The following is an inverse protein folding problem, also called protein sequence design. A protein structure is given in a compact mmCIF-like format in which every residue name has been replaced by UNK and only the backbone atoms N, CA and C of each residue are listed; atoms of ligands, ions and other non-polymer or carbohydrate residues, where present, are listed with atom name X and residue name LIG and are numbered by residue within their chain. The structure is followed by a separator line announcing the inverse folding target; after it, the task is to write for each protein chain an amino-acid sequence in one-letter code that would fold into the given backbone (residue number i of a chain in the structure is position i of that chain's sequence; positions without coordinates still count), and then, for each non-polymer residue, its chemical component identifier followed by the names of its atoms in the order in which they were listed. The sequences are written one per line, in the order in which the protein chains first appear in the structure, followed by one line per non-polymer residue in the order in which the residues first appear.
data_IF_532505378005
#
_entry.id   IF_532505378005
#
_cell.length_a   1.000
_cell.length_b   1.000
_cell.length_c   1.000
_cell.angle_alpha   90.00
_cell.angle_beta   90.00
_cell.angle_gamma   90.00
#
_symmetry.space_group_name_H-M   'P 1'
#
loop_
_entity.id
_entity.type
_entity.pdbx_description
1 polymer ?
#
# COMPACT_ATOMS: atom_id res chain seq x y z
N UNK A 1 61.87 33.68 -17.08
CA UNK A 1 60.59 33.88 -17.21
C UNK A 1 59.95 32.43 -16.66
N UNK A 2 59.45 32.24 -15.23
CA UNK A 2 59.22 30.85 -14.79
C UNK A 2 57.69 31.31 -14.48
N UNK A 3 57.13 29.98 -14.92
CA UNK A 3 55.31 29.65 -15.35
C UNK A 3 54.55 29.38 -13.96
N UNK A 4 54.16 30.12 -13.48
CA UNK A 4 53.16 30.45 -12.19
C UNK A 4 52.01 28.91 -12.29
N UNK A 5 52.32 27.87 -11.90
CA UNK A 5 51.47 27.16 -12.13
C UNK A 5 49.52 27.12 -11.20
N UNK A 6 49.25 27.51 -12.15
CA UNK A 6 47.76 27.83 -11.60
C UNK A 6 46.92 26.61 -11.13
N UNK A 7 47.00 26.31 -9.67
CA UNK A 7 46.19 25.14 -9.03
C UNK A 7 45.21 25.17 -9.01
N UNK A 8 43.79 24.94 -9.31
CA UNK A 8 42.56 24.75 -9.20
C UNK A 8 42.10 24.47 -7.37
N UNK A 9 41.37 25.16 -7.19
CA UNK A 9 41.29 25.11 -5.58
C UNK A 9 40.30 23.46 -5.36
N UNK A 10 40.33 22.64 -4.26
CA UNK A 10 39.82 21.84 -3.93
C UNK A 10 38.25 22.22 -4.08
N UNK A 11 38.12 21.01 -4.17
CA UNK A 11 35.82 21.02 -4.26
C UNK A 11 35.12 21.17 -2.54
N UNK A 12 34.67 22.02 -2.61
CA UNK A 12 34.14 22.25 -1.39
C UNK A 12 33.35 21.07 -0.56
N UNK A 13 33.21 20.27 0.76
CA UNK A 13 33.07 19.67 1.38
C UNK A 13 32.05 19.11 1.18
N UNK A 14 31.17 17.89 0.64
CA UNK A 14 30.15 17.58 0.64
C UNK A 14 29.19 17.72 1.51
N UNK A 15 28.04 18.61 1.07
CA UNK A 15 26.99 19.01 2.16
C UNK A 15 26.46 17.77 3.33
N UNK A 16 25.83 18.12 4.13
CA UNK A 16 25.84 16.82 4.57
C UNK A 16 24.63 16.34 4.65
N UNK A 17 24.62 14.84 4.15
CA UNK A 17 23.71 14.18 3.16
C UNK A 17 22.33 14.20 4.33
N UNK A 18 21.17 14.72 3.69
CA UNK A 18 19.98 14.94 4.09
C UNK A 18 19.94 13.15 4.96
N UNK A 19 19.62 12.91 5.88
CA UNK A 19 19.06 11.29 6.42
C UNK A 19 18.00 11.39 5.11
N UNK A 20 17.83 9.98 4.69
CA UNK A 20 16.70 9.65 3.91
C UNK A 20 15.20 10.21 4.66
N UNK A 21 14.51 11.12 4.28
CA UNK A 21 12.89 11.41 4.91
C UNK A 21 12.25 10.31 4.76
N UNK A 22 12.48 9.21 5.64
CA UNK A 22 11.20 8.37 5.44
C UNK A 22 10.26 8.86 4.87
N UNK A 23 9.49 9.20 4.14
CA UNK A 23 8.03 10.26 4.31
C UNK A 23 7.02 8.55 4.22
N UNK A 24 6.04 8.58 5.08
CA UNK A 24 5.00 7.57 5.39
C UNK A 24 4.25 7.49 3.93
N UNK A 25 3.88 5.86 3.48
CA UNK A 25 3.07 5.84 2.58
C UNK A 25 1.46 5.60 2.91
N UNK A 26 0.81 7.24 2.75
CA UNK A 26 -0.43 7.44 3.17
C UNK A 26 -1.59 6.93 2.21
N UNK A 27 -1.04 6.28 0.81
CA UNK A 27 -1.98 6.25 -0.07
C UNK A 27 -1.43 5.28 -1.21
N UNK A 28 -1.74 4.15 -1.30
CA UNK A 28 -1.49 3.18 -2.16
C UNK A 28 -2.74 2.63 -3.42
N UNK A 29 -2.28 2.87 -4.77
CA UNK A 29 -3.29 2.44 -5.94
C UNK A 29 -2.10 1.27 -6.58
N UNK A 30 -2.88 0.22 -6.65
CA UNK A 30 -2.49 -0.84 -7.85
C UNK A 30 -3.30 -1.46 -9.00
N UNK A 31 -3.20 -1.10 -9.82
CA UNK A 31 -3.57 -1.29 -11.15
C UNK A 31 -3.07 -2.45 -11.57
N UNK A 32 -3.97 -3.54 -12.31
CA UNK A 32 -4.15 -4.68 -12.88
C UNK A 32 -2.27 -5.43 -12.32
N UNK A 33 -2.57 -5.71 -11.22
CA UNK A 33 -1.02 -6.46 -10.91
C UNK A 33 -0.90 -7.78 -11.00
N UNK A 34 0.13 -8.36 -11.80
CA UNK A 34 -0.67 -9.73 -12.30
C UNK A 34 0.15 -10.87 -11.40
N UNK A 35 0.98 -10.25 -10.22
CA UNK A 35 1.10 -11.03 -8.80
C UNK A 35 -0.12 -11.58 -8.13
N UNK A 36 0.13 -13.08 -8.33
CA UNK A 36 -0.98 -13.60 -7.33
C UNK A 36 -0.77 -13.08 -5.37
N UNK A 37 0.28 -12.66 -5.10
CA UNK A 37 0.69 -12.20 -3.75
C UNK A 37 1.07 -11.07 -3.75
N UNK A 38 1.33 -10.20 -2.29
CA UNK A 38 1.92 -8.89 -2.38
C UNK A 38 3.47 -9.06 -2.62
N UNK A 39 3.84 -8.14 -3.23
CA UNK A 39 5.12 -7.97 -3.27
C UNK A 39 5.91 -7.97 -1.97
N UNK A 40 7.37 -8.24 -1.71
CA UNK A 40 8.00 -8.74 -0.86
C UNK A 40 8.31 -7.41 -0.40
N UNK A 41 8.75 -6.56 -1.23
CA UNK A 41 9.07 -5.30 -1.10
C UNK A 41 8.30 -4.30 -0.18
N UNK A 42 6.69 -4.43 -0.89
CA UNK A 42 5.71 -3.89 -0.02
C UNK A 42 5.30 -3.95 1.10
N UNK A 43 5.32 -5.57 1.12
CA UNK A 43 5.71 -5.76 2.86
C UNK A 43 6.24 -5.34 3.99
N UNK A 44 7.44 -5.35 3.09
CA UNK A 44 8.90 -5.14 3.98
C UNK A 44 8.99 -3.63 4.67
N UNK A 45 7.53 -1.93 4.13
CA UNK A 45 7.35 -1.20 4.28
C UNK A 45 6.35 -0.62 5.59
N UNK A 46 6.37 0.02 6.52
CA UNK A 46 6.04 0.29 7.84
C UNK A 46 4.17 0.78 6.63
N UNK A 47 3.62 0.20 7.06
CA UNK A 47 1.94 0.07 6.15
C UNK A 47 0.92 1.01 7.52
N UNK A 48 1.20 0.99 8.56
CA UNK A 48 0.55 2.10 9.72
C UNK A 48 0.07 2.59 9.29
N UNK A 49 1.12 3.73 8.80
CA UNK A 49 0.31 5.15 8.00
C UNK A 49 -0.53 5.13 6.69
N UNK A 50 -0.68 4.01 6.51
CA UNK A 50 -1.61 4.02 5.22
C UNK A 50 -2.90 4.15 5.26
N UNK A 51 -3.12 5.55 5.22
CA UNK A 51 -5.18 6.02 4.89
C UNK A 51 -6.18 5.26 4.01
N UNK A 52 -5.12 4.96 2.72
CA UNK A 52 -6.18 4.77 1.49
C UNK A 52 -5.47 3.42 0.82
N UNK A 53 -6.24 2.41 0.76
CA UNK A 53 -5.80 1.04 0.39
C UNK A 53 -6.54 1.33 -1.45
N UNK A 54 -6.36 1.16 -2.45
CA UNK A 54 -7.20 1.19 -3.47
C UNK A 54 -6.22 -0.05 -4.47
N UNK A 55 -7.40 -1.02 -4.90
CA UNK A 55 -6.58 -2.10 -5.74
C UNK A 55 -8.20 -2.70 -7.02
N UNK A 56 -7.27 -2.41 -8.07
CA UNK A 56 -8.12 -2.86 -8.75
C UNK A 56 -7.89 -3.57 -10.30
N UNK A 57 -8.09 -4.65 -10.69
CA UNK A 57 -7.72 -5.69 -11.12
C UNK A 57 -6.74 -6.44 -10.82
N UNK A 58 -6.06 -7.63 -11.92
CA UNK A 58 -5.23 -8.48 -12.00
C UNK A 58 -5.35 -9.71 -11.51
N UNK A 59 -4.47 -9.78 -10.78
CA UNK A 59 -4.76 -11.63 -10.20
C UNK A 59 -4.04 -11.78 -8.73
N UNK A 60 -4.00 -10.66 -7.93
CA UNK A 60 -4.59 -11.02 -6.82
C UNK A 60 -5.19 -11.79 -5.96
N UNK A 61 -4.30 -12.57 -5.12
CA UNK A 61 -5.48 -13.56 -4.45
C UNK A 61 -5.65 -13.90 -2.97
N UNK A 62 -4.57 -12.76 -2.57
CA UNK A 62 -4.55 -12.73 -1.24
C UNK A 62 -3.91 -11.50 -0.59
N UNK A 63 -3.85 -10.62 0.43
CA UNK A 63 -3.32 -9.21 0.37
C UNK A 63 -1.77 -9.65 1.32
N UNK A 64 -1.82 -11.14 2.07
CA UNK A 64 -1.06 -11.04 3.30
C UNK A 64 -0.23 -12.63 2.69
N UNK A 65 1.18 -11.78 3.32
CA UNK A 65 2.27 -12.61 3.26
C UNK A 65 2.92 -12.89 4.40
N UNK A 66 3.02 -13.98 5.30
CA UNK A 66 3.32 -14.52 6.47
C UNK A 66 2.80 -14.39 7.92
N UNK A 67 3.54 -13.99 8.91
CA UNK A 67 2.69 -14.17 10.36
C UNK A 67 2.42 -12.68 10.93
N UNK A 68 2.34 -11.50 10.50
CA UNK A 68 2.07 -10.60 10.91
C UNK A 68 1.39 -9.64 9.25
N UNK A 69 0.06 -9.38 8.91
CA UNK A 69 -0.86 -8.88 7.86
C UNK A 69 -1.40 -7.70 9.09
N UNK A 70 -1.17 -6.49 9.09
CA UNK A 70 -2.37 -5.25 9.52
C UNK A 70 -1.59 -4.12 8.63
N UNK A 71 -3.05 -3.77 8.26
CA UNK A 71 -2.60 -2.69 7.57
C UNK A 71 -3.37 -1.77 8.13
N UNK A 72 -3.03 -0.47 7.91
CA UNK A 72 -3.26 0.78 8.70
C UNK A 72 -4.50 1.71 8.06
N UNK A 73 -5.18 0.78 6.87
CA UNK A 73 -5.87 1.48 5.66
C UNK A 73 -7.67 1.91 5.97
N UNK A 74 -8.17 3.31 6.55
CA UNK A 74 -9.29 3.15 7.19
C UNK A 74 -9.84 3.30 5.99
N UNK A 75 -9.42 2.88 4.43
CA UNK A 75 -10.48 3.10 3.53
C UNK A 75 -9.73 2.67 2.26
N UNK A 76 -10.85 1.16 1.97
CA UNK A 76 -10.10 -0.03 1.09
C UNK A 76 -11.06 0.16 -0.16
N UNK A 77 -10.72 -0.14 -0.85
CA UNK A 77 -11.52 0.01 -2.64
C UNK A 77 -11.35 -1.38 -3.20
N UNK A 78 -11.58 -2.24 -3.54
CA UNK A 78 -11.38 -3.24 -4.16
C UNK A 78 -12.51 -3.61 -5.31
N UNK A 79 -11.91 -3.52 -7.15
CA UNK A 79 -12.68 -3.61 -7.77
C UNK A 79 -11.96 -4.64 -8.58
N UNK A 80 -13.14 -5.27 -9.51
CA UNK A 80 -12.50 -6.62 -10.47
C UNK A 80 -11.35 -7.02 -9.76
N UNK A 81 -11.91 -8.03 -8.58
CA UNK A 81 -10.78 -8.70 -8.11
C UNK A 81 -11.60 -10.26 -8.27
N UNK A 82 -11.73 -10.96 -9.21
CA UNK A 82 -11.40 -12.62 -9.37
C UNK A 82 -11.60 -13.16 -8.37
N UNK A 83 -10.34 -13.22 -8.06
CA UNK A 83 -9.56 -14.53 -6.99
C UNK A 83 -9.19 -14.09 -6.00
N UNK A 84 -9.53 -12.80 -5.51
CA UNK A 84 -9.25 -12.44 -3.78
C UNK A 84 -10.49 -12.74 -3.00
N UNK A 85 -10.28 -13.82 -2.40
CA UNK A 85 -10.84 -14.11 -1.21
C UNK A 85 -10.61 -14.01 -0.18
N UNK A 86 -11.83 -13.64 0.98
CA UNK A 86 -11.57 -13.49 2.37
C UNK A 86 -12.62 -13.20 2.92
N UNK A 87 -13.06 -14.18 4.20
CA UNK A 87 -14.39 -14.11 5.37
C UNK A 87 -14.02 -12.49 5.93
N UNK A 88 -15.48 -12.23 6.08
CA UNK A 88 -15.51 -11.18 6.79
C UNK A 88 -14.69 -10.58 8.04
N UNK A 89 -14.24 -11.87 9.13
CA UNK A 89 -13.57 -11.91 10.34
C UNK A 89 -11.71 -11.12 9.77
N UNK A 90 -11.60 -12.10 8.64
CA UNK A 90 -10.07 -11.93 8.20
C UNK A 90 -9.79 -10.37 7.86
N UNK A 91 -11.18 -9.92 6.91
CA UNK A 91 -10.87 -8.83 6.72
C UNK A 91 -10.91 -7.91 7.81
N UNK A 92 -11.65 -7.89 8.75
CA UNK A 92 -11.70 -6.99 9.83
C UNK A 92 -9.88 -7.31 11.12
N UNK A 93 -9.61 -8.57 10.59
CA UNK A 93 -8.15 -8.58 11.28
C UNK A 93 -7.16 -7.89 10.46
N UNK A 94 -7.50 -8.32 8.97
CA UNK A 94 -6.51 -6.98 8.29
C UNK A 94 -6.45 -5.88 8.28
N UNK A 95 -7.82 -5.36 8.44
CA UNK A 95 -7.87 -3.48 8.37
C UNK A 95 -8.82 -3.45 9.89
N UNK A 96 -7.52 -3.38 10.99
CA UNK A 96 -8.41 -3.33 12.12
C UNK A 96 -9.15 -2.06 12.11
N UNK A 97 -8.60 -0.53 11.46
CA UNK A 97 -9.09 0.64 11.23
C UNK A 97 -9.91 0.99 10.32
N UNK A 98 -10.43 0.19 9.97
CA UNK A 98 -11.48 0.20 8.93
C UNK A 98 -12.53 1.26 9.30
N UNK A 99 -12.81 1.84 8.14
CA UNK A 99 -13.92 2.94 8.19
C UNK A 99 -15.06 2.33 7.01
N UNK A 100 -14.41 2.75 5.85
CA UNK A 100 -14.89 2.61 4.29
C UNK A 100 -14.30 1.49 3.55
N UNK A 101 -15.27 0.54 3.11
CA UNK A 101 -14.98 -0.70 2.18
C UNK A 101 -16.15 0.03 1.23
N UNK A 102 -15.15 -0.19 -0.35
CA UNK A 102 -15.60 -0.52 -1.31
C UNK A 102 -15.32 -2.04 -2.18
N UNK A 103 -16.66 -2.64 -2.49
CA UNK A 103 -15.94 -3.58 -2.92
C UNK A 103 -17.02 -3.58 -4.44
N UNK A 104 -16.52 -3.68 -5.55
CA UNK A 104 -17.26 -4.42 -7.11
C UNK A 104 -16.75 -5.06 -7.57
N UNK A 105 -17.48 -5.86 -8.36
CA UNK A 105 -17.03 -6.98 -8.90
C UNK A 105 -16.03 -7.86 -8.18
N UNK A 106 -15.99 -8.11 -7.43
CA UNK A 106 -15.34 -9.43 -6.37
C UNK A 106 -16.44 -10.61 -6.68
N UNK A 107 -16.22 -11.57 -6.94
CA UNK A 107 -17.13 -12.25 -6.87
C UNK A 107 -17.21 -13.26 -5.39
N UNK A 108 -15.61 -13.72 -5.10
CA UNK A 108 -14.97 -14.23 -4.07
C UNK A 108 -14.89 -13.46 -2.20
N UNK A 109 -15.99 -12.56 -2.65
CA UNK A 109 -15.72 -11.23 -1.51
C UNK A 109 -17.60 -11.39 -1.38
N UNK A 110 -18.64 -12.06 -1.72
CA UNK A 110 -19.79 -11.68 -2.19
C UNK A 110 -20.09 -12.13 -0.34
N UNK A 111 -19.49 -12.87 0.74
CA UNK A 111 -20.29 -13.19 1.59
C UNK A 111 -19.78 -11.35 2.73
N UNK A 112 -19.40 -10.07 2.62
CA UNK A 112 -19.03 -9.25 3.22
C UNK A 112 -20.48 -8.31 3.30
N UNK A 113 -20.58 -8.16 4.51
CA UNK A 113 -21.83 -6.90 4.55
C UNK A 113 -21.78 -5.59 3.94
N UNK A 114 -21.97 -5.23 2.59
CA UNK A 114 -22.05 -4.10 1.60
C UNK A 114 -23.47 -4.12 1.39
N UNK A 115 -23.65 -2.78 1.59
CA UNK A 115 -25.03 -2.21 0.77
C UNK A 115 -25.54 -2.57 -0.30
N UNK A 116 -26.35 -2.50 -0.69
CA UNK A 116 -26.64 -1.88 -2.64
C UNK A 116 -25.82 -1.82 -3.55
N UNK A 117 -24.95 -1.00 -3.10
CA UNK A 117 -23.94 0.04 -3.87
C UNK A 117 -22.53 -0.70 -3.74
N UNK A 118 -22.12 -2.26 -2.92
CA UNK A 118 -21.36 -2.45 -2.80
C UNK A 118 -20.54 -1.54 -1.60
N UNK A 119 -20.63 -0.96 -0.69
CA UNK A 119 -20.09 -0.33 0.39
C UNK A 119 -20.51 -0.57 1.40
N UNK A 120 -19.58 -0.83 2.32
CA UNK A 120 -19.49 -0.78 3.80
C UNK A 120 -19.08 0.36 4.87
N UNK A 121 -19.73 0.64 5.50
CA UNK A 121 -19.51 2.13 6.29
C UNK A 121 -19.47 1.82 8.11
N UNK A 122 -18.23 1.90 8.86
CA UNK A 122 -18.71 1.46 9.92
C UNK A 122 -19.46 2.28 10.63
N UNK A 123 -20.55 1.96 11.09
CA UNK A 123 -21.37 3.31 12.14
C UNK A 123 -20.45 3.92 13.13
N UNK A 124 -21.55 5.31 13.34
CA UNK A 124 -20.60 6.62 13.93
C UNK A 124 -21.28 5.88 15.45
#
# INVERSE_FOLDING_TARGET
MSRVKSTKPPPPPPSPLMDPVSVPLEKLNLNYFPGSKMPDWLMQWDLNKLKKLYIRGGSLSNLCHGKQCKWGATNVRFKFLEKLQMDWSKLQDLFPDLTYLEIFECPELSSIPCDENGVWKKAD
#
